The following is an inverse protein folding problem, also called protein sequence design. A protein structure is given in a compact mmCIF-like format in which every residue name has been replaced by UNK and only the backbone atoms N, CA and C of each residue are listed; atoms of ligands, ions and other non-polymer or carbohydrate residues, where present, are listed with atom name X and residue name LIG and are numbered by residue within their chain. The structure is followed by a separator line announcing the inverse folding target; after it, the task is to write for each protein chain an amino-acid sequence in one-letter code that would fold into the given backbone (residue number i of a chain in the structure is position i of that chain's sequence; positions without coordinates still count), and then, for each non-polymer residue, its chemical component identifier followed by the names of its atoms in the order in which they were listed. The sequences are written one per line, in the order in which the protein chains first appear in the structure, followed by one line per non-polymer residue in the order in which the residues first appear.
data_IF_818687756164
#
_entry.id   IF_818687756164
#
_cell.length_a   1.000
_cell.length_b   1.000
_cell.length_c   1.000
_cell.angle_alpha   90.00
_cell.angle_beta   90.00
_cell.angle_gamma   90.00
#
_symmetry.space_group_name_H-M   'P 1'
#
loop_
_entity.id
_entity.type
_entity.pdbx_description
1 polymer ?
#
# COMPACT_ATOMS: atom_id res chain seq x y z
N UNK A 1 2.10 -10.60 17.50
CA UNK A 1 3.57 -10.08 18.25
C UNK A 1 2.94 -10.49 19.32
N UNK A 2 3.95 -11.30 20.10
CA UNK A 2 3.63 -11.16 21.96
C UNK A 2 5.05 -10.59 22.74
N UNK A 3 5.99 -10.10 21.46
CA UNK A 3 7.22 -9.59 22.94
C UNK A 3 7.08 -8.27 21.85
N UNK A 4 6.20 -6.98 21.60
CA UNK A 4 6.74 -5.86 21.17
C UNK A 4 6.06 -4.73 22.36
N UNK A 5 7.03 -4.72 23.12
CA UNK A 5 6.59 -3.30 24.31
C UNK A 5 6.33 -2.29 23.94
N UNK A 6 5.43 -1.69 24.12
CA UNK A 6 5.10 -0.15 23.91
C UNK A 6 6.06 0.31 24.22
N UNK A 7 6.58 0.58 25.48
CA UNK A 7 7.70 1.36 25.48
C UNK A 7 8.96 1.53 24.74
N UNK A 8 9.29 -0.18 24.09
CA UNK A 8 10.08 0.01 22.84
C UNK A 8 9.40 0.85 21.90
N UNK A 9 8.39 0.46 21.25
CA UNK A 9 7.50 1.24 20.13
C UNK A 9 8.40 2.90 20.36
N UNK A 10 7.59 3.69 21.57
CA UNK A 10 7.56 5.05 21.77
C UNK A 10 9.70 5.44 21.47
N UNK A 11 10.31 4.56 21.95
CA UNK A 11 11.51 5.05 21.73
C UNK A 11 12.42 4.85 19.76
N UNK A 12 11.69 3.70 19.80
CA UNK A 12 11.83 3.91 18.11
C UNK A 12 11.08 4.85 17.52
N UNK A 13 10.25 5.81 18.23
CA UNK A 13 8.99 6.52 17.29
C UNK A 13 9.99 8.00 17.65
N UNK A 14 11.11 8.10 18.43
CA UNK A 14 11.87 8.96 19.10
C UNK A 14 13.22 8.86 17.91
N UNK A 15 13.52 7.85 17.07
CA UNK A 15 14.66 7.63 16.23
C UNK A 15 15.91 6.89 16.87
N UNK A 16 15.24 6.61 18.16
CA UNK A 16 16.79 5.79 18.45
C UNK A 16 16.87 4.31 18.16
N UNK A 17 18.36 4.45 17.37
CA UNK A 17 18.66 3.32 16.52
C UNK A 17 18.92 2.34 17.09
N UNK A 18 18.73 2.00 18.49
CA UNK A 18 19.61 0.75 19.00
C UNK A 18 17.66 -0.12 19.17
N UNK A 19 16.52 0.91 19.80
CA UNK A 19 15.07 0.77 20.27
C UNK A 19 14.40 0.13 18.57
N UNK A 20 15.03 1.09 17.48
CA UNK A 20 14.29 0.63 15.91
C UNK A 20 15.14 -0.66 15.99
N UNK A 21 16.60 -1.09 16.25
CA UNK A 21 17.00 -2.32 15.83
C UNK A 21 16.55 -3.26 16.32
N UNK A 22 16.19 -3.45 17.77
CA UNK A 22 15.36 -4.22 18.66
C UNK A 22 14.07 -4.73 17.93
N UNK A 23 13.36 -3.46 17.86
CA UNK A 23 12.04 -3.43 17.20
C UNK A 23 11.96 -4.76 16.31
N UNK A 24 12.51 -4.25 15.21
CA UNK A 24 12.95 -4.81 13.56
C UNK A 24 13.23 -6.49 14.22
N UNK A 25 14.49 -6.74 15.03
CA UNK A 25 14.59 -7.77 15.37
C UNK A 25 13.25 -8.98 15.72
N UNK A 26 12.76 -8.02 16.32
CA UNK A 26 11.47 -9.04 17.59
C UNK A 26 10.19 -9.17 16.57
N UNK A 27 9.67 -8.17 15.74
CA UNK A 27 8.84 -8.49 14.67
C UNK A 27 8.95 -8.90 13.20
N UNK A 28 10.48 -9.51 13.01
CA UNK A 28 10.61 -9.94 11.94
C UNK A 28 10.30 -11.68 11.59
N UNK A 29 10.32 -12.16 12.42
CA UNK A 29 9.78 -13.57 12.62
C UNK A 29 8.41 -13.98 12.30
N UNK A 30 7.57 -12.79 13.34
CA UNK A 30 6.11 -12.61 12.66
C UNK A 30 6.08 -11.62 11.11
N UNK A 31 6.81 -11.15 10.87
CA UNK A 31 6.56 -10.29 9.33
C UNK A 31 6.73 -11.74 8.49
N UNK A 32 7.72 -12.43 8.71
CA UNK A 32 8.14 -13.36 7.97
C UNK A 32 6.53 -14.66 7.46
N UNK A 33 5.95 -14.89 8.93
CA UNK A 33 5.11 -15.95 9.27
C UNK A 33 3.94 -15.17 8.44
N UNK A 34 3.49 -14.02 8.44
CA UNK A 34 2.19 -13.14 7.90
C UNK A 34 2.70 -13.49 6.24
N UNK A 35 3.61 -12.94 5.89
CA UNK A 35 4.42 -12.45 4.46
C UNK A 35 3.46 -14.18 3.72
N UNK A 36 4.56 -15.40 4.31
CA UNK A 36 4.50 -16.48 4.22
C UNK A 36 2.93 -17.19 3.69
N UNK A 37 1.90 -16.35 4.08
CA UNK A 37 0.86 -16.55 3.64
C UNK A 37 -0.14 -15.46 3.10
N UNK A 38 0.42 -14.88 2.26
CA UNK A 38 -0.09 -13.63 1.71
C UNK A 38 1.02 -13.06 0.20
N UNK A 39 2.48 -13.71 0.34
CA UNK A 39 3.08 -13.65 -0.68
C UNK A 39 2.94 -14.31 -1.34
N UNK A 40 3.59 -14.41 -2.76
CA UNK A 40 4.37 -15.69 -3.55
C UNK A 40 5.27 -16.38 -2.79
N UNK A 41 5.98 -17.89 -2.20
CA UNK A 41 7.15 -18.15 -1.74
C UNK A 41 8.64 -17.77 -2.11
N UNK A 42 8.34 -16.94 -3.20
CA UNK A 42 9.44 -16.63 -3.97
C UNK A 42 9.97 -15.20 -3.47
N UNK A 43 8.67 -14.25 -2.96
CA UNK A 43 8.89 -13.10 -2.36
C UNK A 43 8.41 -12.73 -1.34
N UNK A 44 8.35 -13.85 -0.38
CA UNK A 44 8.52 -13.22 1.53
C UNK A 44 9.56 -12.88 1.73
N UNK A 45 10.82 -13.03 1.33
CA UNK A 45 12.30 -12.52 2.33
C UNK A 45 11.89 -11.52 1.66
N UNK A 46 11.89 -10.96 0.64
CA UNK A 46 11.91 -9.74 -0.22
C UNK A 46 11.11 -8.48 0.49
N UNK A 47 9.77 -9.21 0.49
CA UNK A 47 8.36 -8.33 0.85
C UNK A 47 8.69 -7.99 2.65
N UNK A 48 8.97 -9.06 3.40
CA UNK A 48 9.38 -8.76 4.48
C UNK A 48 10.63 -7.85 5.08
N UNK A 49 11.62 -7.80 4.14
CA UNK A 49 12.74 -7.06 4.19
C UNK A 49 12.59 -5.53 3.48
N UNK A 50 11.45 -5.50 2.74
CA UNK A 50 11.43 -4.24 2.21
C UNK A 50 10.25 -3.46 3.33
N UNK A 51 9.23 -4.25 4.11
CA UNK A 51 8.38 -4.06 4.95
C UNK A 51 9.16 -3.95 5.89
N UNK A 52 10.39 -3.53 6.88
CA UNK A 52 10.90 -3.54 7.72
C UNK A 52 11.95 -2.43 7.32
N UNK A 53 12.44 -2.19 6.16
CA UNK A 53 13.19 -1.21 5.86
C UNK A 53 12.30 -0.06 5.91
N UNK A 54 10.73 -0.12 5.16
CA UNK A 54 10.23 1.07 5.37
C UNK A 54 9.39 1.44 7.19
N UNK A 55 9.08 0.67 7.91
CA UNK A 55 9.25 0.57 9.05
C UNK A 55 10.23 1.61 9.78
N UNK A 56 11.26 1.23 9.62
CA UNK A 56 12.45 1.86 10.44
C UNK A 56 12.66 3.27 9.88
N UNK A 57 12.18 3.31 8.60
CA UNK A 57 12.10 5.01 8.56
C UNK A 57 10.97 5.89 8.84
N UNK A 58 9.49 4.88 8.96
CA UNK A 58 8.57 5.67 9.18
C UNK A 58 7.72 5.25 10.69
N UNK A 59 8.87 5.11 11.46
CA UNK A 59 8.06 4.29 12.47
C UNK A 59 7.51 5.39 13.44
N UNK A 60 8.17 6.64 13.25
CA UNK A 60 7.81 8.35 13.95
C UNK A 60 6.29 8.69 13.16
N UNK A 61 5.75 7.85 12.34
CA UNK A 61 4.51 8.45 11.73
C UNK A 61 3.26 7.81 12.65
N UNK A 62 3.20 7.05 13.21
CA UNK A 62 2.73 5.64 13.83
C UNK A 62 1.88 6.83 15.09
N UNK A 63 0.63 7.05 15.02
CA UNK A 63 0.12 7.90 15.60
C UNK A 63 -0.34 7.31 17.40
N UNK A 64 -0.23 5.93 17.02
CA UNK A 64 -0.41 5.51 18.70
C UNK A 64 0.38 4.15 18.32
N UNK A 65 1.23 3.71 19.52
CA UNK A 65 1.99 2.65 19.82
C UNK A 65 1.29 1.05 19.48
N UNK A 66 -0.21 0.83 19.99
CA UNK A 66 -1.10 -0.16 19.80
C UNK A 66 -1.11 -0.21 18.83
N UNK A 67 -0.76 0.28 17.50
CA UNK A 67 -1.29 -0.27 16.33
C UNK A 67 -0.17 -0.44 15.42
N UNK A 68 0.93 -0.55 16.40
CA UNK A 68 2.20 -1.34 15.36
C UNK A 68 2.12 -2.14 14.86
N UNK A 69 1.36 -3.33 15.29
CA UNK A 69 1.08 -4.73 14.60
C UNK A 69 0.38 -4.61 13.53
N UNK A 70 -0.77 -4.27 13.34
CA UNK A 70 -1.85 -3.47 12.08
C UNK A 70 -0.86 -3.08 11.15
N UNK A 71 -0.30 -1.62 11.66
CA UNK A 71 0.24 -0.91 10.95
C UNK A 71 1.20 -2.05 9.93
N UNK A 72 2.43 -2.67 10.67
CA UNK A 72 3.23 -3.56 10.27
C UNK A 72 2.44 -4.90 9.29
N UNK A 73 1.67 -5.20 9.39
CA UNK A 73 0.85 -6.08 8.14
C UNK A 73 0.26 -5.74 7.35
N UNK A 74 -0.38 -4.16 7.26
CA UNK A 74 -0.79 -3.60 6.22
C UNK A 74 0.45 -3.45 4.79
N UNK A 75 1.71 -2.85 5.91
CA UNK A 75 2.78 -2.74 5.26
C UNK A 75 3.42 -3.99 4.37
N UNK A 76 3.49 -5.10 5.30
CA UNK A 76 3.75 -6.38 4.09
C UNK A 76 2.76 -6.71 3.33
N UNK A 77 1.65 -6.66 3.82
CA UNK A 77 0.42 -7.22 2.40
C UNK A 77 0.48 -6.39 1.07
N UNK A 78 0.49 -4.79 1.40
CA UNK A 78 1.23 -4.06 0.55
C UNK A 78 2.19 -4.48 -0.27
N UNK A 79 3.38 -4.53 0.66
CA UNK A 79 4.45 -4.85 -0.41
C UNK A 79 4.61 -6.36 -0.90
N UNK A 80 3.79 -7.39 -0.50
CA UNK A 80 3.31 -8.71 -1.08
C UNK A 80 3.01 -8.35 -2.43
N UNK A 81 1.64 -7.92 -2.55
CA UNK A 81 0.97 -7.20 -3.59
C UNK A 81 1.30 -6.43 -4.47
N UNK A 82 2.28 -5.43 -4.25
CA UNK A 82 3.72 -4.80 -5.34
C UNK A 82 4.31 -6.33 -5.48
N UNK A 83 4.91 -6.63 -5.28
CA UNK A 83 6.23 -7.61 -5.77
C UNK A 83 5.30 -8.86 -6.93
N UNK A 84 4.24 -9.15 -6.36
CA UNK A 84 2.99 -10.31 -7.27
C UNK A 84 2.67 -9.33 -8.13
N UNK A 85 2.24 -8.02 -8.03
CA UNK A 85 1.94 -7.16 -9.28
C UNK A 85 3.30 -7.08 -10.29
N UNK A 86 4.96 -7.11 -9.61
CA UNK A 86 5.92 -6.99 -10.62
C UNK A 86 5.94 -7.98 -11.37
N UNK A 87 5.76 -9.10 -11.05
CA UNK A 87 5.87 -10.21 -11.37
C UNK A 87 4.84 -10.28 -12.77
N UNK A 88 3.54 -10.37 -12.50
CA UNK A 88 2.68 -10.50 -13.16
C UNK A 88 2.68 -9.26 -14.51
N UNK A 89 3.52 -7.92 -14.10
CA UNK A 89 3.57 -6.59 -14.81
C UNK A 89 4.73 -6.77 -15.28
N UNK A 90 4.94 -8.17 -16.05
CA UNK A 90 6.28 -7.84 -17.42
C UNK A 90 5.26 -6.99 -18.76
N UNK A 91 4.44 -5.63 -18.53
CA UNK A 91 4.19 -5.57 -19.08
C UNK A 91 4.68 -4.02 -18.84
N UNK A 92 5.54 -2.78 -19.42
CA UNK A 92 6.38 -1.46 -19.22
C UNK A 92 4.86 -0.70 -18.62
N UNK A 93 4.81 0.14 -17.76
CA UNK A 93 4.30 0.74 -17.68
C UNK A 93 5.48 2.50 -17.50
N UNK A 94 5.21 2.99 -18.63
CA UNK A 94 5.97 4.34 -19.13
C UNK A 94 5.62 5.23 -18.23
N UNK A 95 6.04 5.78 -16.66
CA UNK A 95 5.87 6.60 -15.81
C UNK A 95 7.01 7.68 -15.72
N UNK A 96 7.86 7.83 -16.46
CA UNK A 96 8.60 8.61 -16.31
C UNK A 96 8.05 10.08 -16.62
N UNK A 97 7.12 10.02 -17.67
CA UNK A 97 6.77 11.66 -18.05
C UNK A 97 5.33 12.31 -16.83
N UNK A 98 4.77 11.35 -16.13
CA UNK A 98 4.07 11.91 -15.43
C UNK A 98 3.99 12.50 -13.72
N UNK A 99 5.06 11.42 -13.53
CA UNK A 99 6.28 12.00 -12.78
C UNK A 99 6.82 13.53 -12.76
N UNK A 100 7.12 13.88 -13.59
CA UNK A 100 7.72 14.52 -14.14
C UNK A 100 7.04 15.98 -14.30
N UNK A 101 5.67 15.79 -14.32
CA UNK A 101 4.81 16.71 -14.32
C UNK A 101 3.62 17.49 -13.12
N UNK A 102 3.79 16.13 -12.24
CA UNK A 102 3.70 16.20 -11.33
C UNK A 102 4.24 16.94 -10.13
N UNK A 103 5.66 16.69 -10.10
CA UNK A 103 6.64 16.79 -9.16
C UNK A 103 6.52 18.63 -8.75
N UNK A 104 6.48 19.61 -9.63
CA UNK A 104 5.79 21.13 -9.18
C UNK A 104 4.98 21.27 -8.30
N UNK A 105 3.71 20.17 -8.26
CA UNK A 105 2.78 20.84 -7.19
C UNK A 105 2.84 20.24 -5.79
N UNK A 106 2.09 21.10 -4.92
CA UNK A 106 2.20 21.07 -3.38
C UNK A 106 1.83 19.45 -2.71
N UNK A 107 2.15 18.61 -2.24
CA UNK A 107 1.71 17.45 -1.45
C UNK A 107 -0.36 17.89 -0.90
N UNK A 108 -0.38 19.24 -0.81
CA UNK A 108 -1.78 19.77 -0.52
C UNK A 108 -2.45 19.78 -2.13
N UNK A 109 -1.85 20.23 -2.33
CA UNK A 109 -2.56 20.75 -3.81
C UNK A 109 -2.99 19.19 -4.69
N UNK A 110 -1.91 18.31 -4.74
CA UNK A 110 -1.92 17.18 -5.52
C UNK A 110 -3.49 16.37 -4.48
N UNK A 111 -3.37 16.40 -2.93
CA UNK A 111 -4.79 15.79 -2.33
C UNK A 111 -6.30 16.39 -3.17
N UNK A 112 -6.30 17.97 -2.98
CA UNK A 112 -7.19 18.45 -3.45
C UNK A 112 -7.45 18.04 -5.05
N UNK A 113 -6.47 17.83 -5.67
CA UNK A 113 -6.98 17.53 -7.14
C UNK A 113 -7.05 16.12 -7.84
N UNK A 114 -6.61 14.86 -6.56
CA UNK A 114 -7.04 13.76 -6.42
C UNK A 114 -8.45 13.25 -5.80
N UNK A 115 -8.68 14.43 -5.13
CA UNK A 115 -10.38 14.57 -4.52
C UNK A 115 -11.42 15.01 -5.66
N UNK A 116 -10.87 15.80 -6.37
CA UNK A 116 -11.70 16.40 -7.50
C UNK A 116 -11.76 14.99 -8.70
N UNK A 117 -10.66 14.31 -9.03
CA UNK A 117 -10.46 13.66 -9.55
C UNK A 117 -11.38 12.08 -9.11
N UNK A 118 -11.15 11.84 -8.31
CA UNK A 118 -11.98 10.75 -7.60
C UNK A 118 -13.68 11.07 -8.12
N UNK A 119 -14.36 12.36 -7.02
CA UNK A 119 -15.71 13.14 -7.25
C UNK A 119 -15.87 12.85 -8.58
N UNK A 120 -15.18 13.07 -9.78
CA UNK A 120 -15.43 13.12 -11.01
C UNK A 120 -15.96 12.14 -11.99
N UNK A 121 -15.19 10.52 -11.18
CA UNK A 121 -15.87 9.38 -11.51
C UNK A 121 -17.24 8.63 -11.38
N UNK A 122 -17.47 8.14 -12.37
CA UNK A 122 -18.48 7.11 -12.58
C UNK A 122 -18.60 6.79 -11.02
N UNK A 123 -20.04 6.62 -10.51
CA UNK A 123 -20.05 5.97 -9.45
C UNK A 123 -19.62 4.14 -9.22
N UNK A 124 -19.75 3.37 -10.23
CA UNK A 124 -19.42 2.17 -10.73
C UNK A 124 -17.41 1.88 -10.65
N UNK A 125 -16.67 3.00 -11.13
CA UNK A 125 -15.69 3.24 -11.06
C UNK A 125 -14.68 3.47 -10.55
N UNK A 126 -15.67 4.78 -9.38
CA UNK A 126 -15.19 4.88 -7.82
C UNK A 126 -15.29 3.98 -7.19
N UNK A 127 -16.69 3.42 -6.64
CA UNK A 127 -16.57 1.73 -6.03
C UNK A 127 -16.00 1.06 -6.42
N UNK A 128 -15.26 0.11 -7.52
CA UNK A 128 -14.12 -0.38 -7.27
C UNK A 128 -12.88 -0.11 -6.82
N UNK A 129 -12.25 1.45 -7.26
CA UNK A 129 -11.17 2.33 -6.73
C UNK A 129 -11.21 2.19 -5.16
N UNK A 130 -12.37 2.67 -4.87
CA UNK A 130 -12.68 2.39 -3.04
C UNK A 130 -12.47 1.29 -2.65
N UNK A 131 -12.99 0.16 -2.82
CA UNK A 131 -12.69 -1.13 -2.42
C UNK A 131 -11.38 -1.34 -2.96
N UNK A 132 -10.51 -1.57 -4.00
CA UNK A 132 -9.50 -1.85 -4.39
C UNK A 132 -8.10 -0.96 -3.56
N UNK A 133 -8.43 0.18 -3.57
CA UNK A 133 -6.92 1.39 -2.78
C UNK A 133 -7.35 1.64 -1.77
N UNK A 134 -8.42 1.76 -1.14
CA UNK A 134 -9.13 2.09 0.27
C UNK A 134 -9.38 1.20 1.22
N UNK A 135 -10.17 0.18 1.37
CA UNK A 135 -10.22 -1.02 1.82
C UNK A 135 -9.69 -2.11 1.40
N UNK A 136 -8.60 -1.96 0.16
CA UNK A 136 -7.59 -3.03 0.09
C UNK A 136 -8.32 -4.57 -0.41
N UNK A 137 -9.15 -4.26 -1.03
CA UNK A 137 -9.71 -5.43 -1.74
C UNK A 137 -9.05 -6.41 -2.57
N UNK A 138 -8.67 -7.65 -2.98
CA UNK A 138 -8.38 -8.00 -3.74
C UNK A 138 -9.68 -8.18 -5.28
N UNK A 139 -9.51 -8.44 -6.18
CA UNK A 139 -9.90 -8.81 -7.20
C UNK A 139 -11.06 -9.63 -7.45
N UNK A 140 -10.63 -10.76 -6.82
CA UNK A 140 -11.37 -11.51 -6.18
C UNK A 140 -12.68 -11.73 -5.14
N UNK A 141 -11.75 -10.71 -4.19
CA UNK A 141 -12.98 -10.47 -3.41
C UNK A 141 -13.84 -9.19 -3.53
N UNK A 142 -14.04 -8.45 -4.58
CA UNK A 142 -14.61 -7.85 -5.14
C UNK A 142 -15.51 -7.82 -6.21
N UNK A 143 -14.72 -9.14 -6.91
CA UNK A 143 -15.70 -9.71 -7.22
C UNK A 143 -17.07 -10.87 -7.09
N UNK A 144 -16.40 -11.47 -5.78
CA UNK A 144 -17.41 -11.82 -4.86
C UNK A 144 -18.77 -10.77 -4.23
N UNK A 145 -17.68 -9.80 -3.54
CA UNK A 145 -18.43 -8.55 -3.34
C UNK A 145 -19.60 -7.96 -4.05
N UNK A 146 -19.37 -7.69 -5.36
CA UNK A 146 -19.80 -7.09 -6.46
C UNK A 146 -21.02 -8.12 -7.09
N UNK A 147 -20.51 -9.30 -6.98
CA UNK A 147 -21.25 -10.71 -7.41
C UNK A 147 -20.76 -10.38 -9.14
N UNK A 148 -19.96 -9.87 -9.20
CA UNK A 148 -19.33 -9.48 -10.99
C UNK A 148 -17.87 -10.31 -11.31
N UNK A 149 -17.88 -10.59 -12.72
CA UNK A 149 -16.90 -11.31 -12.84
C UNK A 149 -15.93 -10.62 -12.86
N UNK A 150 -14.32 -11.30 -12.28
CA UNK A 150 -13.33 -11.11 -11.87
C UNK A 150 -12.61 -10.07 -13.29
N UNK A 151 -12.56 -10.61 -14.14
CA UNK A 151 -12.35 -9.37 -15.78
C UNK A 151 -13.08 -8.22 -15.89
N UNK A 152 -14.21 -8.14 -15.56
CA UNK A 152 -15.26 -6.71 -14.73
C UNK A 152 -14.52 -5.70 -14.25
N UNK A 153 -14.06 -6.31 -12.74
CA UNK A 153 -13.27 -5.61 -12.03
C UNK A 153 -11.92 -5.04 -12.49
N UNK A 154 -11.55 -5.86 -13.31
CA UNK A 154 -10.15 -5.37 -13.83
C UNK A 154 -10.04 -4.42 -15.09
N UNK A 155 -11.16 -4.51 -15.60
CA UNK A 155 -11.36 -3.27 -16.85
C UNK A 155 -11.83 -2.47 -16.19
N UNK A 156 -12.71 -1.80 -15.12
CA UNK A 156 -13.68 -1.35 -14.73
C UNK A 156 -12.33 -0.50 -13.58
N UNK A 157 -11.51 -1.17 -13.13
CA UNK A 157 -10.19 -0.67 -12.21
C UNK A 157 -9.48 -0.11 -13.37
N UNK A 158 -9.15 -0.71 -14.48
CA UNK A 158 -8.24 -0.13 -14.89
C UNK A 158 -8.76 1.66 -15.72
N UNK A 159 -10.16 1.40 -16.15
CA UNK A 159 -10.60 2.88 -16.42
C UNK A 159 -10.80 3.61 -16.00
N UNK A 160 -11.18 3.32 -14.32
CA UNK A 160 -10.94 4.40 -13.48
C UNK A 160 -9.65 4.89 -13.21
N UNK A 161 -8.82 3.89 -13.35
CA UNK A 161 -7.29 5.05 -12.95
C UNK A 161 -7.11 5.85 -14.43
N UNK A 162 -7.27 5.21 -15.81
CA UNK A 162 -7.33 5.89 -16.36
C UNK A 162 -7.75 7.51 -16.81
N UNK A 163 -9.02 7.37 -16.22
CA UNK A 163 -9.95 8.76 -16.05
C UNK A 163 -9.29 9.50 -15.25
N UNK A 164 -8.55 9.11 -14.02
CA UNK A 164 -8.18 9.76 -13.07
C UNK A 164 -6.70 10.32 -12.86
N UNK A 165 -5.81 9.77 -14.16
CA UNK A 165 -4.67 10.18 -14.34
C UNK A 165 -5.15 10.86 -15.58
N UNK A 166 -6.02 11.10 -16.20
CA UNK A 166 -6.65 12.07 -17.42
C UNK A 166 -6.66 13.16 -17.26
N UNK A 167 -7.94 13.07 -16.00
CA UNK A 167 -7.73 13.97 -15.25
C UNK A 167 -7.08 15.19 -14.55
N UNK A 168 -5.62 14.42 -13.94
CA UNK A 168 -4.52 15.18 -13.05
C UNK A 168 -3.29 15.13 -14.20
N UNK A 169 -3.51 15.26 -15.29
CA UNK A 169 -2.85 15.64 -16.77
C UNK A 169 -3.31 16.55 -17.48
N UNK A 170 -4.57 17.01 -16.90
CA UNK A 170 -5.10 17.95 -17.87
C UNK A 170 -5.60 19.08 -17.29
N UNK A 171 -5.15 19.14 -16.24
CA UNK A 171 -4.51 20.68 -15.36
C UNK A 171 -3.04 20.79 -15.20
#
# INVERSE_FOLDING_TARGET
MKNTDTNLILAAQTGDPKAISRLLTLCHADARRYAYRHCAASDVDDAVQESLLLMSRKIHTLKAAAAFSSWLFVVIKRECRRLERILLKHEPLDDETAEQQLAHRTDTDLRIDLAHALESLPAHYLEVVLLRDFEELTIAEIAGKLKEPAGAIKSRLHRARELVREYLLAQ
#
